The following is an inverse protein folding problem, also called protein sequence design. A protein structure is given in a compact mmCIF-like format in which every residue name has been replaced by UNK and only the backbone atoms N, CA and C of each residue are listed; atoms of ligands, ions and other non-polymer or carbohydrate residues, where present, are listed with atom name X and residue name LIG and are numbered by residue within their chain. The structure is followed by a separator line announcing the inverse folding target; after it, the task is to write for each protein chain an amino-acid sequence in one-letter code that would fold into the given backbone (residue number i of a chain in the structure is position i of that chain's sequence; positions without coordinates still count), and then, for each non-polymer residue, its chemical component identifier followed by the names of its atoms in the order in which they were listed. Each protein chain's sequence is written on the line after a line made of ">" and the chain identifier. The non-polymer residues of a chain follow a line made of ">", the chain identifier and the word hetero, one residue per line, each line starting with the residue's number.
data_IF_894096606178
#
_entry.id   IF_894096606178
#
_cell.length_a   1.000
_cell.length_b   1.000
_cell.length_c   1.000
_cell.angle_alpha   90.00
_cell.angle_beta   90.00
_cell.angle_gamma   90.00
#
_symmetry.space_group_name_H-M   'P 1'
#
loop_
_entity.id
_entity.type
_entity.pdbx_description
1 polymer ?
#
# COMPACT_ATOMS: atom_id res chain seq x y z
N UNK A 1 57.38 9.59 -18.39
CA UNK A 1 57.69 10.41 -19.83
C UNK A 1 56.11 9.48 -20.58
N UNK A 2 55.18 8.74 -20.29
CA UNK A 2 54.12 9.72 -21.40
C UNK A 2 53.99 8.56 -22.45
N UNK A 3 53.10 7.98 -22.88
CA UNK A 3 51.60 8.33 -23.11
C UNK A 3 50.40 7.39 -22.48
N UNK A 4 49.43 8.09 -21.99
CA UNK A 4 47.85 7.59 -21.58
C UNK A 4 47.68 7.26 -23.01
N UNK A 5 46.23 6.74 -22.59
CA UNK A 5 44.98 7.32 -23.74
C UNK A 5 44.34 5.93 -24.64
N UNK A 6 43.86 4.82 -24.48
CA UNK A 6 42.80 4.66 -25.25
C UNK A 6 41.79 3.78 -24.38
N UNK A 7 41.28 4.12 -23.29
CA UNK A 7 39.48 4.13 -23.76
C UNK A 7 39.07 2.83 -24.05
N UNK A 8 38.26 2.00 -23.54
CA UNK A 8 36.94 1.87 -23.48
C UNK A 8 36.32 0.48 -22.75
N UNK A 9 35.57 1.12 -21.58
CA UNK A 9 35.02 0.78 -20.63
C UNK A 9 33.69 0.88 -21.26
N UNK A 10 33.19 -1.08 -21.21
CA UNK A 10 32.12 -2.04 -21.61
C UNK A 10 31.65 -2.83 -20.42
N UNK A 11 31.46 -2.12 -18.76
CA UNK A 11 30.51 -2.86 -18.33
C UNK A 11 29.17 -2.77 -18.67
N UNK A 12 29.21 -3.24 -19.65
CA UNK A 12 27.58 -3.80 -19.85
C UNK A 12 26.67 -3.35 -18.70
N UNK A 13 26.02 -2.86 -18.12
CA UNK A 13 24.42 -3.12 -17.76
C UNK A 13 24.01 -3.36 -18.68
N UNK A 14 23.53 -5.00 -18.26
CA UNK A 14 22.31 -5.41 -19.03
C UNK A 14 21.12 -4.93 -19.28
N UNK A 15 20.16 -4.05 -19.32
CA UNK A 15 19.07 -3.90 -19.08
C UNK A 15 18.15 -4.46 -18.33
N UNK A 16 17.87 -5.32 -16.59
CA UNK A 16 17.46 -5.85 -16.29
C UNK A 16 16.17 -6.34 -16.78
N UNK A 17 16.17 -7.36 -17.28
CA UNK A 17 14.64 -8.02 -18.06
C UNK A 17 13.52 -8.30 -17.61
N UNK A 18 12.55 -6.68 -17.60
CA UNK A 18 11.63 -6.93 -17.12
C UNK A 18 11.14 -8.17 -16.47
N UNK A 19 10.33 -8.54 -15.23
CA UNK A 19 9.47 -9.86 -15.19
C UNK A 19 8.42 -9.49 -15.67
N UNK A 20 7.89 -10.79 -16.28
CA UNK A 20 6.94 -10.83 -17.09
C UNK A 20 5.57 -10.62 -16.09
N UNK A 21 5.63 -10.65 -14.89
CA UNK A 21 4.38 -9.84 -14.05
C UNK A 21 4.83 -8.52 -13.87
N UNK A 22 5.85 -8.00 -13.69
CA UNK A 22 6.20 -6.79 -13.64
C UNK A 22 5.35 -6.16 -15.03
N UNK A 23 5.99 -6.30 -16.58
CA UNK A 23 5.23 -6.19 -17.99
C UNK A 23 3.51 -6.40 -17.85
N UNK A 24 2.85 -7.69 -17.12
CA UNK A 24 1.55 -7.39 -16.63
C UNK A 24 0.72 -6.17 -15.92
N UNK A 25 1.73 -5.77 -14.59
CA UNK A 25 1.09 -4.74 -14.32
C UNK A 25 0.96 -3.50 -14.89
N UNK A 26 1.92 -3.01 -15.48
CA UNK A 26 2.01 -2.13 -16.29
C UNK A 26 1.39 -2.24 -17.28
N UNK A 27 0.87 -2.97 -18.40
CA UNK A 27 -0.23 -3.04 -18.90
C UNK A 27 -1.81 -2.93 -18.20
N UNK A 28 -1.80 -3.30 -17.44
CA UNK A 28 -3.29 -3.55 -16.69
C UNK A 28 -3.27 -2.09 -16.30
N UNK A 29 -2.09 -1.39 -15.78
CA UNK A 29 -2.53 0.14 -15.09
C UNK A 29 -2.25 1.29 -16.36
N UNK A 30 -1.78 0.50 -17.65
CA UNK A 30 -2.55 1.52 -19.25
C UNK A 30 -3.72 1.46 -19.50
N UNK A 31 -4.26 -0.21 -19.20
CA UNK A 31 -5.38 -0.63 -20.30
C UNK A 31 -6.40 0.50 -18.81
N UNK A 32 -6.13 0.33 -17.69
CA UNK A 32 -6.70 1.32 -16.92
C UNK A 32 -6.70 2.71 -16.66
N UNK A 33 -5.86 3.34 -17.51
CA UNK A 33 -5.76 5.03 -17.88
C UNK A 33 -6.30 5.37 -19.01
N UNK A 34 -6.27 4.50 -20.07
CA UNK A 34 -6.97 4.08 -21.37
C UNK A 34 -8.13 4.48 -21.23
N UNK A 35 -9.12 3.22 -20.03
CA UNK A 35 -10.04 3.13 -19.95
C UNK A 35 -10.87 4.45 -19.14
N UNK A 36 -10.35 4.91 -18.42
CA UNK A 36 -10.59 6.55 -17.91
C UNK A 36 -10.90 7.58 -18.81
N UNK A 37 -9.74 7.61 -19.51
CA UNK A 37 -9.61 8.41 -20.88
C UNK A 37 -11.20 8.48 -21.36
N UNK A 38 -11.11 7.40 -21.98
CA UNK A 38 -12.34 7.23 -22.81
C UNK A 38 -13.59 7.46 -21.90
N UNK A 39 -13.41 7.18 -21.15
CA UNK A 39 -14.49 7.76 -20.15
C UNK A 39 -14.72 9.24 -19.48
N UNK A 40 -14.11 9.72 -19.32
CA UNK A 40 -13.73 11.39 -19.63
C UNK A 40 -14.51 12.03 -20.88
N UNK A 41 -13.79 11.24 -21.95
CA UNK A 41 -14.20 11.69 -23.18
C UNK A 41 -15.79 11.68 -23.34
N UNK A 42 -16.45 10.72 -22.69
CA UNK A 42 -17.81 10.55 -22.79
C UNK A 42 -19.07 11.31 -22.59
N UNK A 43 -19.73 12.39 -23.29
CA UNK A 43 -20.47 13.23 -22.89
C UNK A 43 -21.70 12.73 -21.25
N UNK A 44 -21.35 13.52 -20.50
CA UNK A 44 -22.58 13.29 -19.22
C UNK A 44 -21.55 12.75 -18.22
N UNK A 45 -20.58 12.12 -18.36
CA UNK A 45 -20.30 10.95 -16.94
C UNK A 45 -19.80 11.85 -16.09
N UNK A 46 -19.68 11.45 -14.71
CA UNK A 46 -18.85 11.71 -13.64
C UNK A 46 -17.47 10.79 -13.66
N UNK A 47 -16.56 11.47 -12.71
CA UNK A 47 -15.19 10.40 -12.71
C UNK A 47 -15.89 9.73 -12.03
N UNK A 48 -15.94 9.92 -10.61
CA UNK A 48 -16.15 8.87 -9.94
C UNK A 48 -16.99 7.39 -10.08
N UNK A 49 -18.33 7.11 -10.86
CA UNK A 49 -18.68 6.19 -11.15
C UNK A 49 -17.80 5.59 -12.16
N UNK A 50 -17.43 6.14 -12.94
CA UNK A 50 -16.57 5.48 -14.37
C UNK A 50 -15.23 5.35 -13.84
N UNK A 51 -14.33 5.88 -13.31
CA UNK A 51 -13.43 4.98 -11.96
C UNK A 51 -13.77 4.01 -11.20
N UNK A 52 -14.64 3.64 -10.47
CA UNK A 52 -15.50 2.26 -10.19
C UNK A 52 -15.86 1.48 -11.08
N UNK A 53 -16.30 1.43 -12.21
CA UNK A 53 -16.99 1.13 -13.58
C UNK A 53 -15.21 0.58 -14.03
N UNK A 54 -14.31 1.42 -14.51
CA UNK A 54 -13.20 0.61 -14.55
C UNK A 54 -12.65 -0.45 -14.12
N UNK A 55 -12.17 0.10 -12.71
CA UNK A 55 -11.79 -0.51 -11.36
C UNK A 55 -12.27 -2.00 -11.35
N UNK A 56 -13.84 -2.38 -11.88
CA UNK A 56 -15.04 -3.24 -11.83
C UNK A 56 -14.12 -4.16 -13.05
N UNK A 57 -14.35 -3.43 -14.14
CA UNK A 57 -14.00 -4.14 -15.28
C UNK A 57 -12.65 -4.85 -15.39
N UNK A 58 -11.44 -4.09 -14.71
CA UNK A 58 -10.08 -4.32 -14.64
C UNK A 58 -10.22 -5.74 -13.51
N UNK A 59 -10.93 -6.16 -12.70
CA UNK A 59 -10.96 -6.96 -11.99
C UNK A 59 -11.64 -8.29 -12.69
N UNK A 60 -12.34 -8.02 -13.62
CA UNK A 60 -12.31 -9.30 -14.75
C UNK A 60 -11.29 -9.39 -15.69
N UNK A 61 -10.80 -8.56 -15.93
CA UNK A 61 -9.85 -8.82 -17.20
C UNK A 61 -8.78 -9.34 -16.61
N UNK A 62 -8.25 -9.33 -15.38
CA UNK A 62 -7.31 -9.22 -14.57
C UNK A 62 -7.52 -10.22 -13.36
N UNK A 63 -7.96 -11.35 -13.47
CA UNK A 63 -7.85 -12.22 -12.14
C UNK A 63 -7.01 -12.22 -11.15
N UNK A 64 -6.08 -12.71 -11.98
CA UNK A 64 -4.84 -13.12 -11.47
C UNK A 64 -4.38 -11.66 -9.88
N UNK A 65 -4.28 -10.17 -10.87
CA UNK A 65 -3.90 -8.83 -9.88
C UNK A 65 -5.09 -8.94 -8.89
N UNK A 66 -6.54 -9.64 -9.10
CA UNK A 66 -7.42 -9.71 -8.18
C UNK A 66 -7.18 -10.88 -6.91
N UNK A 67 -6.13 -11.10 -7.16
CA UNK A 67 -5.49 -12.43 -6.39
C UNK A 67 -4.81 -12.11 -5.41
N UNK A 68 -4.12 -10.92 -5.66
CA UNK A 68 -2.96 -10.49 -4.69
C UNK A 68 -3.50 -9.24 -4.00
N UNK A 69 -4.66 -8.84 -3.58
CA UNK A 69 -5.09 -8.44 -2.72
C UNK A 69 -5.33 -9.01 -1.08
N UNK A 70 -5.00 -10.90 -1.12
CA UNK A 70 -5.12 -11.01 -0.34
C UNK A 70 -3.49 -11.71 0.18
N UNK A 71 -2.28 -11.73 -1.00
CA UNK A 71 -1.49 -11.69 -0.76
C UNK A 71 -0.61 -11.14 0.56
N UNK A 72 0.14 -12.12 1.79
CA UNK A 72 0.78 -11.83 2.50
C UNK A 72 2.54 -11.92 2.12
N UNK A 73 3.34 -10.58 2.64
CA UNK A 73 4.10 -10.24 1.95
C UNK A 73 3.96 -9.39 0.76
N UNK A 74 5.05 -9.25 -0.27
CA UNK A 74 5.60 -8.79 -1.78
C UNK A 74 4.80 -9.25 -2.89
N UNK A 75 4.42 -8.65 -3.49
CA UNK A 75 3.65 -8.59 -4.48
C UNK A 75 4.22 -9.03 -6.18
N UNK A 76 4.51 -9.95 -6.64
CA UNK A 76 5.35 -10.03 -7.72
C UNK A 76 5.70 -9.29 -8.88
N UNK A 77 6.31 -8.33 -9.07
CA UNK A 77 6.39 -7.46 -10.84
C UNK A 77 6.44 -6.02 -9.31
N UNK A 78 5.65 -5.41 -8.06
CA UNK A 78 5.73 -4.23 -7.56
C UNK A 78 7.04 -4.49 -6.49
N UNK A 79 8.03 -3.77 -7.18
CA UNK A 79 9.08 -3.47 -6.44
C UNK A 79 9.45 -2.23 -5.28
N UNK A 80 10.13 -1.81 -4.39
CA UNK A 80 9.63 -0.80 -3.36
C UNK A 80 10.20 0.15 -3.95
N UNK A 81 9.64 1.23 -3.41
CA UNK A 81 9.45 2.80 -4.33
C UNK A 81 8.86 2.73 -5.81
N UNK A 82 8.13 1.63 -6.03
CA UNK A 82 7.51 1.88 -7.32
C UNK A 82 6.09 2.64 -6.63
N UNK A 83 5.42 3.36 -7.58
CA UNK A 83 4.58 4.83 -7.10
C UNK A 83 2.91 4.67 -8.28
N UNK A 84 1.99 4.95 -7.37
CA UNK A 84 0.80 4.72 -8.12
C UNK A 84 -0.11 6.04 -7.74
N UNK A 85 -0.50 6.44 -8.62
CA UNK A 85 -1.07 7.83 -8.87
C UNK A 85 -3.05 7.90 -8.04
N UNK A 86 -3.40 6.58 -7.91
CA UNK A 86 -4.97 6.62 -6.62
C UNK A 86 -4.67 5.33 -6.25
N UNK A 87 -5.13 5.53 -4.97
CA UNK A 87 -6.09 4.57 -4.45
C UNK A 87 -6.54 3.35 -5.30
N UNK A 88 -7.49 3.79 -6.14
CA UNK A 88 -7.68 2.86 -7.28
C UNK A 88 -6.96 2.20 -8.24
N UNK A 89 -5.75 2.37 -8.36
CA UNK A 89 -4.73 2.01 -9.20
C UNK A 89 -4.12 0.55 -8.14
N UNK A 90 -3.70 1.28 -6.83
CA UNK A 90 -3.40 -0.22 -5.53
C UNK A 90 -3.89 -1.11 -5.33
N UNK A 91 -5.78 -0.20 -5.81
CA UNK A 91 -6.13 -1.41 -5.66
C UNK A 91 -6.49 -2.30 -7.05
N UNK A 92 -6.50 -2.14 -8.43
CA UNK A 92 -6.62 -2.58 -9.29
C UNK A 92 -5.53 -3.78 -9.64
N UNK A 93 -4.10 -3.14 -9.01
CA UNK A 93 -3.32 -4.48 -9.31
C UNK A 93 -2.69 -5.06 -8.01
N UNK A 94 -3.87 -4.99 -6.88
CA UNK A 94 -3.91 -5.93 -5.82
C UNK A 94 -2.66 -5.50 -4.50
N UNK A 95 -2.08 -3.99 -4.79
CA UNK A 95 -1.14 -3.99 -3.37
C UNK A 95 -1.81 -3.67 -2.26
N UNK A 96 -2.82 -3.06 -2.17
CA UNK A 96 -4.07 -2.70 -1.52
C UNK A 96 -5.57 -2.23 -1.66
N UNK A 97 -6.54 -3.40 -1.15
CA UNK A 97 -7.74 -3.18 -1.81
C UNK A 97 -8.86 -2.41 -1.49
N UNK A 98 -8.55 -1.72 -0.37
CA UNK A 98 -9.52 -0.62 0.29
C UNK A 98 -9.07 0.62 -0.51
N UNK A 99 -10.59 1.23 -0.60
CA UNK A 99 -10.03 2.51 -1.17
C UNK A 99 -10.66 3.74 -0.41
N UNK A 100 -11.23 3.19 0.90
CA UNK A 100 -11.52 3.98 2.05
C UNK A 100 -10.33 4.13 3.23
N UNK A 101 -10.57 2.94 4.01
CA UNK A 101 -9.70 2.69 4.74
C UNK A 101 -8.44 2.15 4.55
N UNK A 102 -7.43 2.81 5.34
CA UNK A 102 -6.20 2.92 5.69
C UNK A 102 -5.28 0.89 5.65
N UNK A 103 -6.25 0.15 6.12
CA UNK A 103 -5.69 -1.36 6.51
C UNK A 103 -6.31 -2.00 5.75
N UNK A 104 -5.53 -2.76 5.31
CA UNK A 104 -6.16 -3.94 4.28
C UNK A 104 -6.29 -5.40 5.19
N UNK A 105 -7.60 -5.80 5.40
CA UNK A 105 -7.59 -6.49 6.42
C UNK A 105 -8.29 -7.78 5.65
N UNK A 106 -7.38 -9.32 5.84
CA UNK A 106 -7.71 -10.26 5.46
C UNK A 106 -8.84 -11.30 6.48
N UNK A 107 -9.86 -11.92 6.18
CA UNK A 107 -10.35 -12.93 6.75
C UNK A 107 -10.30 -14.07 6.06
N UNK A 108 -10.10 -15.43 6.85
CA UNK A 108 -9.65 -16.91 6.65
C UNK A 108 -11.05 -17.28 6.71
N UNK A 109 -11.41 -17.69 5.01
CA UNK A 109 -12.60 -18.64 5.17
C UNK A 109 -12.58 -19.90 6.21
N UNK A 110 -14.03 -19.93 6.72
CA UNK A 110 -14.30 -20.86 7.92
C UNK A 110 -14.16 -19.73 9.06
N UNK A 111 -13.66 -18.90 9.37
CA UNK A 111 -13.82 -18.34 10.85
C UNK A 111 -12.49 -18.69 11.89
N UNK A 112 -11.76 -19.80 11.43
CA UNK A 112 -11.27 -20.71 12.08
C UNK A 112 -9.56 -19.96 13.08
N UNK A 113 -9.60 -18.63 11.68
CA UNK A 113 -8.44 -17.93 12.26
C UNK A 113 -8.74 -16.45 11.97
N UNK A 114 -8.02 -15.92 13.56
CA UNK A 114 -7.87 -14.41 13.50
C UNK A 114 -7.51 -13.56 12.23
N UNK A 115 -8.41 -12.48 12.15
CA UNK A 115 -8.09 -11.42 10.90
C UNK A 115 -6.84 -10.73 11.12
N UNK A 116 -6.04 -10.88 10.29
CA UNK A 116 -4.78 -10.21 9.85
C UNK A 116 -4.73 -9.07 8.64
N UNK A 117 -3.92 -8.25 9.08
CA UNK A 117 -3.39 -7.03 8.43
C UNK A 117 -2.29 -7.60 7.34
N UNK A 118 -2.66 -7.13 5.98
CA UNK A 118 -1.39 -7.23 4.62
C UNK A 118 -1.49 -6.48 4.32
N UNK A 119 -1.57 -5.04 4.32
CA UNK A 119 -0.86 -3.49 3.64
C UNK A 119 -1.86 -2.64 4.18
N UNK A 120 -0.98 -1.58 4.89
CA UNK A 120 -1.08 -0.30 5.71
C UNK A 120 -0.79 0.93 4.73
N UNK A 121 -1.86 1.92 4.17
CA UNK A 121 -1.79 3.26 3.52
C UNK A 121 -1.10 3.83 4.74
N UNK A 122 0.00 4.64 4.60
CA UNK A 122 0.26 5.53 5.30
C UNK A 122 -0.02 7.22 4.84
N UNK A 123 -0.55 7.61 5.46
CA UNK A 123 -0.84 9.25 5.04
C UNK A 123 -0.33 10.05 6.17
N UNK A 124 1.27 10.89 5.18
CA UNK A 124 1.60 11.72 6.48
C UNK A 124 1.11 13.01 6.05
N UNK A 125 1.08 14.04 7.41
CA UNK A 125 0.33 15.56 7.08
C UNK A 125 0.11 16.04 8.43
N UNK A 126 -0.35 16.96 8.24
CA UNK A 126 -1.03 18.01 9.42
C UNK A 126 -2.07 17.26 10.34
N UNK A 127 -3.22 16.47 8.95
CA UNK A 127 -4.39 15.53 9.02
C UNK A 127 -4.15 14.92 9.74
N UNK A 128 -3.22 13.94 9.85
CA UNK A 128 -2.56 12.47 10.39
C UNK A 128 -1.34 12.93 11.29
N UNK A 129 -1.07 13.78 12.57
CA UNK A 129 -0.28 14.29 13.36
C UNK A 129 0.45 13.01 13.82
N UNK A 130 0.40 11.65 14.20
CA UNK A 130 0.73 10.77 14.78
C UNK A 130 1.18 9.58 13.44
N UNK A 131 0.98 9.69 11.93
CA UNK A 131 1.62 9.12 11.23
C UNK A 131 3.18 9.69 11.09
N UNK A 132 4.05 8.97 11.48
CA UNK A 132 5.77 9.67 10.99
C UNK A 132 6.84 8.11 10.75
N UNK A 133 7.50 8.41 9.84
CA UNK A 133 8.73 8.10 9.91
C UNK A 133 9.58 8.60 10.80
N UNK A 134 10.60 7.30 11.28
CA UNK A 134 11.76 8.00 12.28
C UNK A 134 12.65 6.92 11.98
N UNK A 135 14.25 7.54 12.33
CA UNK A 135 15.47 6.94 12.04
C UNK A 135 15.74 6.18 13.98
N UNK A 136 15.91 4.68 13.11
CA UNK A 136 16.10 3.94 14.46
C UNK A 136 14.74 2.95 15.46
N UNK A 137 14.85 1.73 15.34
CA UNK A 137 14.69 1.07 16.38
C UNK A 137 12.92 1.18 15.74
N UNK A 138 12.18 1.81 15.81
CA UNK A 138 10.45 1.91 15.11
C UNK A 138 10.82 3.20 14.16
N UNK A 139 10.59 2.44 12.76
CA UNK A 139 10.84 3.34 11.67
C UNK A 139 9.82 3.44 10.66
N UNK A 140 8.66 3.04 11.06
CA UNK A 140 7.24 3.82 10.67
C UNK A 140 6.27 3.51 11.87
N UNK A 141 5.91 4.38 12.34
CA UNK A 141 4.62 4.68 13.45
C UNK A 141 3.54 5.23 12.41
N UNK A 142 2.14 4.23 12.51
CA UNK A 142 1.04 4.19 11.97
C UNK A 142 0.06 4.15 13.57
N UNK A 143 -0.44 5.22 13.42
CA UNK A 143 -2.12 5.43 14.58
C UNK A 143 -2.93 5.44 13.93
N UNK A 144 -3.74 4.22 14.16
CA UNK A 144 -4.76 3.86 13.96
C UNK A 144 -6.18 4.73 13.43
N UNK A 145 -7.00 4.25 13.34
CA UNK A 145 -8.29 5.63 12.97
C UNK A 145 -8.82 6.05 14.15
N UNK A 146 -8.71 6.68 14.86
CA UNK A 146 -8.79 6.94 16.29
C UNK A 146 -10.48 7.73 15.98
N UNK A 147 -11.17 7.22 16.52
CA UNK A 147 -12.30 7.82 16.69
C UNK A 147 -12.98 8.91 17.64
N UNK A 148 -12.63 10.23 17.65
CA UNK A 148 -12.78 10.99 18.67
C UNK A 148 -14.79 10.26 18.46
N UNK A 149 -15.06 9.66 19.63
CA UNK A 149 -16.37 9.54 20.08
C UNK A 149 -16.64 10.68 20.94
N UNK A 150 -17.18 11.79 20.21
CA UNK A 150 -18.26 12.63 21.72
C UNK A 150 -18.78 11.80 22.96
N UNK A 151 -17.53 12.04 23.85
CA UNK A 151 -17.63 11.52 25.05
C UNK A 151 -18.37 10.26 25.71
N UNK A 152 -18.48 9.26 25.46
CA UNK A 152 -18.91 8.44 26.43
C UNK A 152 -18.58 6.66 26.13
N UNK A 153 -18.24 6.05 26.77
CA UNK A 153 -17.74 4.92 26.90
C UNK A 153 -16.52 4.09 26.15
N UNK A 154 -16.04 3.07 26.69
CA UNK A 154 -14.76 2.57 26.90
C UNK A 154 -14.57 2.14 25.11
N UNK A 155 -13.36 2.51 24.75
CA UNK A 155 -13.70 2.30 23.14
C UNK A 155 -12.77 0.78 22.51
N UNK A 156 -14.07 0.23 22.57
CA UNK A 156 -13.46 -1.19 21.62
C UNK A 156 -12.38 -1.00 20.56
N UNK A 157 -12.05 -2.14 20.64
CA UNK A 157 -10.27 -2.14 19.11
C UNK A 157 -10.87 -2.00 17.94
N UNK A 158 -11.14 -1.29 17.19
CA UNK A 158 -11.14 -0.99 15.94
C UNK A 158 -10.97 -2.73 15.31
N UNK A 159 -11.82 -2.97 14.50
CA UNK A 159 -11.38 -4.04 13.17
C UNK A 159 -9.79 -4.08 12.60
N UNK A 160 -9.29 -2.52 12.04
CA UNK A 160 -7.99 -2.69 11.87
C UNK A 160 -7.35 -2.68 12.33
N UNK A 161 -7.52 -2.16 14.13
CA UNK A 161 -6.67 -2.45 15.36
C UNK A 161 -6.18 -3.67 15.48
N UNK A 162 -7.58 -4.49 15.80
CA UNK A 162 -7.31 -5.69 15.83
C UNK A 162 -6.39 -6.58 14.89
N UNK A 163 -6.94 -6.43 13.54
CA UNK A 163 -5.86 -6.84 12.84
C UNK A 163 -4.31 -6.78 12.74
N UNK A 164 -4.21 -5.67 13.12
CA UNK A 164 -2.51 -5.49 12.91
C UNK A 164 -1.81 -6.14 14.24
N UNK A 165 -2.61 -5.84 15.36
CA UNK A 165 -2.81 -6.59 16.81
C UNK A 165 -2.17 -8.32 16.69
N UNK A 166 -3.37 -8.94 15.63
CA UNK A 166 -3.19 -10.22 15.39
C UNK A 166 -1.56 -10.28 14.34
N UNK A 167 -1.59 -9.74 13.23
CA UNK A 167 -0.33 -9.43 12.41
C UNK A 167 1.03 -9.89 13.05
N UNK A 168 0.44 -8.78 14.59
CA UNK A 168 1.93 -8.63 15.20
C UNK A 168 1.96 -9.75 15.92
N UNK A 169 0.74 -10.66 16.42
CA UNK A 169 1.02 -11.73 17.27
C UNK A 169 1.46 -13.07 16.47
N UNK A 170 1.14 -12.94 15.13
CA UNK A 170 1.17 -14.40 14.38
C UNK A 170 3.02 -13.63 13.14
N UNK A 171 3.22 -12.76 13.76
CA UNK A 171 5.14 -11.86 12.85
C UNK A 171 4.25 -12.03 11.49
N UNK A 172 3.47 -11.54 11.05
CA UNK A 172 3.11 -10.97 9.83
C UNK A 172 3.80 -10.02 9.37
N UNK A 173 4.74 -10.40 7.90
CA UNK A 173 4.72 -9.11 7.52
C UNK A 173 3.58 -7.92 6.53
N UNK A 174 3.55 -6.90 6.71
CA UNK A 174 2.63 -5.79 6.31
C UNK A 174 3.40 -4.78 5.55
N UNK A 175 2.41 -5.15 4.05
CA UNK A 175 3.37 -3.98 2.94
C UNK A 175 2.86 -2.04 3.57
N UNK A 176 4.20 -1.56 3.47
CA UNK A 176 3.76 -0.35 3.56
C UNK A 176 3.75 0.93 2.46
N UNK A 177 2.30 1.63 2.18
CA UNK A 177 2.24 2.34 1.07
C UNK A 177 2.41 3.90 1.58
N UNK A 178 3.46 4.72 1.39
CA UNK A 178 3.03 6.00 1.79
C UNK A 178 2.41 6.81 0.50
N UNK A 179 1.53 7.70 1.52
CA UNK A 179 0.52 8.51 0.86
C UNK A 179 1.93 9.81 0.48
N UNK A 180 1.77 10.41 -0.67
CA UNK A 180 2.78 11.85 -0.67
C UNK A 180 1.84 12.57 -1.26
N UNK A 181 1.58 13.74 -0.25
CA UNK A 181 0.51 14.76 -0.99
C UNK A 181 1.23 15.91 -1.70
N UNK A 182 2.73 16.03 -1.37
CA UNK A 182 3.79 17.41 -1.77
C UNK A 182 3.35 17.35 -3.31
N UNK A 183 1.97 18.34 -3.47
CA UNK A 183 1.78 18.73 -5.17
C UNK A 183 0.71 18.12 -5.78
N UNK A 184 1.45 16.35 -5.99
CA UNK A 184 0.35 15.60 -6.21
C UNK A 184 0.18 14.39 -5.58
N UNK A 185 -0.81 13.66 -5.71
CA UNK A 185 -1.17 12.95 -4.61
C UNK A 185 -0.22 11.33 -5.13
N UNK A 186 0.17 10.63 -3.97
CA UNK A 186 1.11 9.32 -4.63
C UNK A 186 1.12 8.03 -4.16
N UNK A 187 1.07 7.31 -4.00
CA UNK A 187 1.24 5.97 -3.41
C UNK A 187 2.22 5.66 -3.85
N UNK A 188 3.37 5.63 -2.73
CA UNK A 188 4.69 4.73 -3.01
C UNK A 188 4.94 3.69 -2.16
N UNK A 189 5.20 2.24 -2.44
CA UNK A 189 5.51 1.09 -2.40
C UNK A 189 6.51 1.15 -1.22
N UNK A 190 7.05 1.40 0.29
CA UNK A 190 8.02 1.34 0.83
C UNK A 190 8.54 -0.06 1.49
N UNK A 191 7.83 -1.07 1.18
CA UNK A 191 8.25 -2.36 1.60
C UNK A 191 7.58 -3.03 2.48
N UNK A 192 8.26 -3.99 2.89
CA UNK A 192 7.50 -4.79 4.11
C UNK A 192 7.75 -4.35 5.48
N UNK A 193 7.12 -4.18 6.47
CA UNK A 193 6.85 -3.82 8.10
C UNK A 193 6.67 -4.85 8.66
N UNK A 194 7.34 -5.03 9.95
CA UNK A 194 6.69 -5.56 10.94
C UNK A 194 6.22 -5.06 12.12
N UNK A 195 5.27 -5.13 12.63
CA UNK A 195 4.53 -4.52 13.75
C UNK A 195 5.61 -5.05 14.93
N UNK A 196 6.62 -4.07 15.80
CA UNK A 196 7.64 -4.80 16.69
C UNK A 196 6.75 -4.18 18.45
N UNK A 197 5.78 -3.07 18.01
CA UNK A 197 5.23 -2.60 19.57
C UNK A 197 3.89 -1.60 19.14
N UNK A 198 2.87 -1.83 20.00
CA UNK A 198 1.60 -1.23 20.27
C UNK A 198 1.77 -0.71 21.37
N UNK A 199 1.68 0.61 21.41
CA UNK A 199 0.90 1.90 22.50
C UNK A 199 -0.50 2.15 22.48
N UNK A 200 -0.80 2.63 23.64
CA UNK A 200 -2.00 3.17 23.66
C UNK A 200 -1.71 5.20 23.89
N UNK A 201 -2.16 5.82 23.32
CA UNK A 201 -2.32 7.22 23.35
C UNK A 201 -3.37 7.66 23.43
N UNK A 202 -2.97 7.74 25.38
CA UNK A 202 -4.29 7.86 26.21
C UNK A 202 -5.41 9.14 25.92
N UNK A 203 -4.66 9.82 25.48
CA UNK A 203 -5.70 11.19 25.24
C UNK A 203 -7.04 11.31 24.14
N UNK A 204 -6.70 10.37 23.63
CA UNK A 204 -7.52 10.17 22.45
C UNK A 204 -7.67 8.61 22.35
N UNK A 205 -7.69 7.26 23.10
CA UNK A 205 -7.33 6.04 22.82
C UNK A 205 -6.90 5.30 21.43
N UNK A 206 -6.09 6.00 21.25
CA UNK A 206 -5.68 6.07 19.76
C UNK A 206 -4.15 4.65 20.03
N UNK A 207 -4.38 3.55 18.84
CA UNK A 207 -2.98 2.61 19.28
C UNK A 207 -2.37 3.03 17.80
N UNK A 208 -0.79 2.89 18.71
CA UNK A 208 0.31 3.72 17.67
C UNK A 208 0.52 2.49 18.03
N UNK A 209 0.86 1.90 16.19
CA UNK A 209 1.63 0.76 15.93
C UNK A 209 2.83 0.76 15.72
N UNK A 210 3.93 0.71 16.49
CA UNK A 210 5.37 0.92 15.56
C UNK A 210 6.45 -0.46 14.73
N UNK A 211 6.25 -0.09 13.83
CA UNK A 211 6.58 -0.85 12.59
C UNK A 211 8.32 -0.27 12.29
N UNK A 212 9.34 -1.73 12.01
CA UNK A 212 10.37 -1.94 11.62
C UNK A 212 10.27 -2.68 9.98
N UNK A 213 11.40 -2.29 9.22
CA UNK A 213 11.25 -2.50 7.92
C UNK A 213 11.91 -4.37 8.28
N UNK A 214 11.31 -4.88 7.11
CA UNK A 214 12.09 -6.41 6.95
C UNK A 214 12.72 -5.69 5.73
N UNK A 215 14.26 -6.35 6.24
CA UNK A 215 15.45 -6.54 4.82
C UNK A 215 15.00 -7.78 4.24
N UNK A 216 14.53 -7.58 2.84
CA UNK A 216 14.59 -8.51 1.86
C UNK A 216 16.21 -9.31 1.66
#
# INVERSE_FOLDING_TARGET
>A
MSDSEKEKNALGSNPISESAERATIKQALNQFHKMLEDFVSAPGGSACPQTMKAKTEMKKMYPDLKKNKNTIGSIKGISVGDAFGSRTETSVIGLHKELITDVNIVVHRGGDLDPIATSVVLILGSNYPGNEYKPGGCELVYCGEGRVSDGHKDKKLSAEDTALINSKDRDIPIRAIRCDDTGYKRYIYEGLYKTVSVKVVKVNMIYAFCMKRVEE
#
